data_IF_800778556062
#
_entry.id   IF_800778556062
#
_cell.length_a   1.000
_cell.length_b   1.000
_cell.length_c   1.000
_cell.angle_alpha   90.00
_cell.angle_beta   90.00
_cell.angle_gamma   90.00
#
_symmetry.space_group_name_H-M   'P 1'
#
loop_
_entity.id
_entity.type
_entity.pdbx_description
1 polymer ?
#
# COMPACT_ATOMS: atom_id res chain seq x y z
N UNK A 1 11.50 -7.74 -15.01
CA UNK A 1 11.44 -6.23 -14.00
C UNK A 1 12.90 -6.30 -13.42
N UNK A 2 13.81 -4.76 -13.34
CA UNK A 2 14.72 -4.60 -12.92
C UNK A 2 14.40 -4.31 -11.45
N UNK A 3 13.86 -5.62 -10.76
CA UNK A 3 13.80 -4.94 -9.06
C UNK A 3 15.04 -5.89 -8.72
N UNK A 4 15.30 -4.99 -7.80
CA UNK A 4 16.59 -5.87 -6.75
C UNK A 4 16.01 -6.42 -5.56
N UNK A 5 16.13 -7.86 -5.93
CA UNK A 5 15.59 -8.95 -4.40
C UNK A 5 16.11 -8.25 -3.33
N UNK A 6 15.66 -7.79 -1.86
CA UNK A 6 16.17 -7.73 -0.83
C UNK A 6 16.25 -8.56 0.14
N UNK A 7 17.75 -8.94 0.52
CA UNK A 7 17.71 -9.81 1.48
C UNK A 7 17.70 -10.04 2.95
N UNK A 8 16.36 -10.48 3.28
CA UNK A 8 15.74 -10.26 4.42
C UNK A 8 14.99 -11.79 4.53
N UNK A 9 15.46 -12.71 5.50
CA UNK A 9 15.30 -13.90 5.64
C UNK A 9 13.73 -13.80 6.01
N UNK A 10 12.86 -15.13 5.44
CA UNK A 10 11.86 -15.71 5.88
C UNK A 10 10.91 -14.30 5.01
N UNK A 11 11.10 -13.71 4.28
CA UNK A 11 10.48 -12.75 3.28
C UNK A 11 10.74 -12.63 1.77
N UNK A 12 9.90 -12.37 1.59
CA UNK A 12 10.11 -12.19 -0.23
C UNK A 12 9.54 -10.68 -1.14
N UNK A 13 10.86 -9.86 -0.76
CA UNK A 13 10.62 -7.94 -0.91
C UNK A 13 11.77 -8.55 -2.65
N UNK A 14 11.02 -7.16 -3.69
CA UNK A 14 11.58 -6.70 -4.77
C UNK A 14 11.11 -5.48 -4.45
N UNK A 15 12.53 -4.55 -4.67
CA UNK A 15 12.55 -2.85 -4.75
C UNK A 15 12.88 -2.33 -6.17
N UNK A 16 12.68 -1.58 -7.11
CA UNK A 16 12.56 -0.72 -7.89
C UNK A 16 12.66 0.48 -7.63
N UNK A 17 13.70 1.25 -7.62
CA UNK A 17 13.74 2.94 -7.14
C UNK A 17 13.15 3.95 -8.02
N UNK A 18 13.31 3.16 -9.54
CA UNK A 18 13.06 3.85 -10.67
C UNK A 18 11.92 3.20 -11.47
N UNK A 19 10.92 2.50 -10.48
CA UNK A 19 9.83 1.92 -11.47
C UNK A 19 8.94 3.29 -12.50
N UNK A 20 8.75 3.95 -11.98
CA UNK A 20 7.70 5.25 -12.24
C UNK A 20 8.92 6.20 -12.89
N UNK A 21 9.03 6.84 -14.17
CA UNK A 21 9.81 7.69 -14.61
C UNK A 21 9.27 9.29 -13.48
N UNK A 22 9.98 10.40 -13.46
CA UNK A 22 9.68 11.44 -12.38
C UNK A 22 8.79 11.99 -13.03
N UNK A 23 8.48 11.98 -14.27
CA UNK A 23 7.63 13.32 -15.14
C UNK A 23 6.29 12.52 -14.78
N UNK A 24 6.15 11.34 -15.05
CA UNK A 24 4.49 10.55 -15.28
C UNK A 24 4.35 9.86 -13.60
N UNK A 25 5.41 10.01 -12.57
CA UNK A 25 5.42 9.98 -11.19
C UNK A 25 4.70 11.76 -10.79
N UNK A 26 5.09 12.70 -11.53
CA UNK A 26 4.53 14.03 -10.93
C UNK A 26 3.48 13.96 -11.68
N UNK A 27 2.88 13.79 -12.41
CA UNK A 27 1.68 13.43 -13.66
C UNK A 27 0.74 13.16 -12.20
N UNK A 28 1.25 11.61 -12.01
CA UNK A 28 0.00 10.95 -11.26
C UNK A 28 -0.46 11.49 -9.63
N UNK A 29 0.36 12.00 -9.20
CA UNK A 29 0.74 12.46 -7.72
C UNK A 29 0.07 13.66 -7.97
N UNK A 30 0.19 14.95 -9.05
CA UNK A 30 -0.88 15.97 -9.31
C UNK A 30 -2.64 15.21 -9.30
N UNK A 31 -2.70 14.13 -10.41
CA UNK A 31 -3.93 13.70 -10.81
C UNK A 31 -4.59 12.95 -9.36
N UNK A 32 -3.95 12.52 -8.71
CA UNK A 32 -4.38 11.23 -7.62
C UNK A 32 -4.53 12.85 -6.21
N UNK A 33 -3.72 13.94 -5.99
CA UNK A 33 -4.20 14.87 -5.24
C UNK A 33 -5.55 15.60 -5.53
N UNK A 34 -5.88 15.71 -6.68
CA UNK A 34 -6.44 16.40 -6.92
C UNK A 34 -8.60 15.80 -7.59
N UNK A 35 -8.34 14.55 -7.93
CA UNK A 35 -8.78 13.87 -8.07
C UNK A 35 -9.90 12.35 -7.22
N UNK A 36 -8.54 12.08 -6.15
CA UNK A 36 -9.07 10.84 -5.43
C UNK A 36 -9.71 10.86 -4.39
N UNK A 37 -10.56 10.50 -4.18
CA UNK A 37 -11.90 10.83 -2.77
C UNK A 37 -11.30 10.28 -1.88
N UNK A 38 -10.48 11.73 -0.94
CA UNK A 38 -9.75 11.13 0.50
C UNK A 38 -10.63 11.16 1.16
N UNK A 39 -10.70 10.30 2.31
CA UNK A 39 -11.66 10.13 3.48
C UNK A 39 -10.61 10.19 4.39
N UNK A 40 -10.84 10.89 5.72
CA UNK A 40 -10.26 10.22 6.49
C UNK A 40 -11.13 8.88 7.69
N UNK A 41 -10.10 7.82 7.43
CA UNK A 41 -11.04 6.50 7.93
C UNK A 41 -10.99 6.68 9.88
N UNK A 42 -12.15 6.52 10.41
CA UNK A 42 -12.09 6.53 11.99
C UNK A 42 -11.79 4.75 12.24
N UNK A 43 -10.36 4.59 12.61
CA UNK A 43 -10.05 3.54 13.91
C UNK A 43 -10.66 3.17 15.07
N UNK A 44 -11.15 1.89 15.64
CA UNK A 44 -11.12 1.87 17.17
C UNK A 44 -10.40 1.11 17.77
N UNK A 45 -9.36 2.03 19.17
CA UNK A 45 -8.37 2.20 19.47
C UNK A 45 -9.34 1.50 21.04
N UNK A 46 -8.64 0.97 21.88
CA UNK A 46 -9.16 0.83 22.92
C UNK A 46 -10.31 1.55 23.78
N UNK A 47 -11.57 1.17 22.85
CA UNK A 47 -12.78 1.17 22.70
C UNK A 47 -13.23 2.74 22.48
N UNK A 48 -12.45 3.21 22.03
CA UNK A 48 -12.59 4.74 21.86
C UNK A 48 -12.37 4.70 20.28
N UNK A 49 -12.98 5.76 19.66
CA UNK A 49 -12.92 6.00 18.25
C UNK A 49 -11.92 7.26 18.20
N UNK A 50 -10.83 6.81 17.04
CA UNK A 50 -10.24 7.76 16.55
C UNK A 50 -9.72 8.21 15.23
N UNK A 51 -9.73 9.37 14.85
CA UNK A 51 -9.14 9.30 13.21
C UNK A 51 -7.88 8.81 12.40
N UNK A 52 -7.43 8.32 12.16
CA UNK A 52 -6.51 7.51 11.41
C UNK A 52 -5.62 8.63 10.99
N UNK A 53 -4.18 8.56 11.36
CA UNK A 53 -3.10 9.58 11.44
C UNK A 53 -2.98 9.80 9.72
N UNK A 54 -3.82 9.73 9.04
CA UNK A 54 -3.62 9.85 7.17
C UNK A 54 -4.65 9.52 6.43
N UNK A 55 -4.76 10.56 5.45
CA UNK A 55 -5.97 10.16 4.14
C UNK A 55 -6.04 9.00 3.47
N UNK A 56 -7.08 8.25 3.35
CA UNK A 56 -7.26 7.19 2.64
C UNK A 56 -8.41 7.33 1.48
N UNK A 57 -8.32 6.79 -0.14
CA UNK A 57 -9.33 6.39 -0.59
C UNK A 57 -8.80 5.06 -1.17
N UNK A 58 -10.14 4.03 -1.18
CA UNK A 58 -10.13 2.80 -1.75
C UNK A 58 -10.47 2.65 -2.90
N UNK A 59 -9.98 2.11 -3.91
CA UNK A 59 -10.35 1.95 -5.66
C UNK A 59 -9.95 1.17 -5.67
N UNK A 60 -10.99 0.53 -6.70
CA UNK A 60 -11.09 -0.76 -7.18
C UNK A 60 -12.12 -1.04 -8.35
N UNK A 61 -12.34 -2.44 -8.85
CA UNK A 61 -13.38 -2.90 -9.78
C UNK A 61 -14.54 -2.73 -8.74
N UNK A 62 -15.60 -2.70 -9.81
CA UNK A 62 -17.16 -2.75 -9.25
C UNK A 62 -17.11 -4.49 -8.64
N UNK A 63 -16.68 -4.98 -8.65
CA UNK A 63 -16.91 -6.42 -7.82
C UNK A 63 -15.76 -6.85 -6.83
N UNK A 64 -15.19 -5.86 -6.62
CA UNK A 64 -13.98 -6.01 -5.55
C UNK A 64 -14.51 -5.89 -3.91
N UNK A 65 -15.68 -6.47 -3.91
CA UNK A 65 -16.90 -6.12 -3.00
C UNK A 65 -16.27 -6.91 -1.61
N UNK A 66 -15.92 -6.41 -0.18
CA UNK A 66 -16.38 -7.04 0.93
C UNK A 66 -17.01 -6.78 1.86
N UNK A 67 -17.16 -7.61 2.38
CA UNK A 67 -18.79 -7.47 3.50
C UNK A 67 -18.45 -8.17 4.82
N UNK A 68 -18.08 -6.78 6.03
CA UNK A 68 -17.87 -6.88 6.59
C UNK A 68 -19.19 -6.60 7.91
N UNK A 69 -19.58 -7.50 8.70
CA UNK A 69 -21.27 -7.12 9.59
C UNK A 69 -21.63 -6.69 9.55
N UNK A 70 -22.29 -7.56 7.98
CA UNK A 70 -23.45 -7.10 7.33
C UNK A 70 -23.73 -5.81 6.38
N UNK A 71 -22.50 -5.24 6.47
CA UNK A 71 -22.09 -3.94 5.76
C UNK A 71 -21.10 -3.90 4.38
N UNK A 72 -21.55 -4.02 3.15
CA UNK A 72 -21.01 -3.72 1.99
C UNK A 72 -20.13 -2.75 1.61
N UNK A 73 -18.82 -2.97 2.01
CA UNK A 73 -17.97 -2.38 1.25
C UNK A 73 -17.36 -1.78 -0.16
N UNK A 74 -18.01 -0.85 -0.82
CA UNK A 74 -17.48 -0.53 -2.26
C UNK A 74 -16.22 0.39 -2.25
N UNK A 75 -15.60 -0.29 -3.47
CA UNK A 75 -14.47 0.97 -3.60
C UNK A 75 -14.89 1.93 -4.75
N UNK A 76 -14.41 3.25 -4.45
CA UNK A 76 -14.41 4.21 -5.90
C UNK A 76 -14.44 3.28 -7.04
N UNK A 77 -14.03 4.06 -7.78
CA UNK A 77 -14.02 3.65 -9.13
C UNK A 77 -12.55 3.92 -9.70
N UNK A 78 -11.83 3.35 -10.38
CA UNK A 78 -10.49 3.97 -11.35
C UNK A 78 -10.24 5.34 -11.28
N UNK A 79 -9.85 5.96 -10.64
CA UNK A 79 -9.32 7.11 -11.85
C UNK A 79 -8.53 6.75 -13.15
N UNK A 80 -9.11 7.73 -14.79
CA UNK A 80 -8.23 7.20 -15.81
C UNK A 80 -6.48 7.52 -15.13
N UNK A 81 -6.03 8.02 -14.77
CA UNK A 81 -4.61 8.23 -14.35
C UNK A 81 -3.77 6.73 -13.63
N UNK A 82 -4.70 6.58 -13.08
CA UNK A 82 -4.43 5.10 -12.46
C UNK A 82 -4.18 3.78 -13.60
N UNK A 83 -5.01 3.72 -14.32
CA UNK A 83 -5.35 2.87 -15.35
C UNK A 83 -3.98 2.46 -15.78
N UNK A 84 -3.24 2.96 -16.36
CA UNK A 84 -1.92 2.57 -17.19
C UNK A 84 -1.00 2.49 -16.20
N UNK A 85 -0.89 2.84 -15.23
CA UNK A 85 -0.34 2.01 -13.66
C UNK A 85 -0.63 0.62 -13.13
N UNK A 86 -1.87 0.39 -13.62
CA UNK A 86 -2.29 -0.87 -13.16
C UNK A 86 -2.15 -1.84 -14.17
N UNK A 87 -2.32 -1.43 -15.35
CA UNK A 87 -2.27 -2.60 -16.31
C UNK A 87 -0.69 -2.70 -16.38
N UNK A 88 0.21 -2.05 -16.28
CA UNK A 88 1.83 -2.41 -16.55
C UNK A 88 2.11 -3.17 -15.53
N UNK A 89 1.76 -2.69 -14.34
CA UNK A 89 2.09 -3.83 -12.69
C UNK A 89 1.25 -4.94 -13.09
N UNK A 90 0.03 -5.18 -13.63
CA UNK A 90 -0.61 -6.85 -13.86
C UNK A 90 -0.12 -7.52 -15.28
N UNK A 91 0.86 -6.59 -15.93
CA UNK A 91 1.15 -7.60 -17.13
C UNK A 91 3.25 -7.84 -16.54
N UNK A 92 3.40 -6.71 -15.70
CA UNK A 92 4.86 -7.37 -14.84
C UNK A 92 4.74 -8.37 -14.22
N UNK A 93 3.70 -8.43 -13.23
CA UNK A 93 3.55 -9.10 -12.45
C UNK A 93 2.97 -10.42 -12.53
N UNK A 94 2.14 -10.55 -13.68
CA UNK A 94 1.54 -11.63 -13.92
C UNK A 94 0.38 -11.97 -13.44
N UNK A 95 -0.66 -10.43 -12.32
CA UNK A 95 -1.95 -10.64 -11.53
C UNK A 95 -2.81 -9.81 -12.23
N UNK A 96 -3.86 -10.18 -11.97
CA UNK A 96 -5.01 -9.07 -12.01
C UNK A 96 -5.48 -8.17 -10.80
N UNK A 97 -4.26 -7.39 -10.61
CA UNK A 97 -4.58 -6.31 -9.51
C UNK A 97 -6.11 -5.80 -9.87
N UNK A 98 -7.20 -5.90 -8.87
CA UNK A 98 -8.66 -5.60 -8.99
C UNK A 98 -8.68 -4.44 -7.74
N UNK A 99 -7.76 -4.37 -6.83
CA UNK A 99 -7.74 -3.01 -5.92
C UNK A 99 -6.72 -2.14 -5.66
N UNK A 100 -6.69 -1.11 -5.47
CA UNK A 100 -5.62 -0.26 -4.50
C UNK A 100 -6.19 0.49 -3.53
N UNK A 101 -5.61 0.78 -1.92
CA UNK A 101 -5.62 1.46 -1.19
C UNK A 101 -4.76 2.35 -1.41
N UNK A 102 -5.34 3.80 -1.54
CA UNK A 102 -4.41 5.27 -1.72
C UNK A 102 -4.37 5.70 -0.42
N UNK A 103 -2.94 6.50 -0.04
CA UNK A 103 -2.85 6.79 1.19
C UNK A 103 -2.10 7.79 1.33
N UNK A 104 -2.89 9.08 1.60
CA UNK A 104 -2.19 10.36 1.35
C UNK A 104 -1.71 10.50 3.06
N UNK A 105 -0.28 11.03 2.90
CA UNK A 105 0.18 11.27 4.45
C UNK A 105 0.55 12.88 4.37
N UNK A 106 -0.27 13.71 4.81
CA UNK A 106 -0.02 15.56 4.40
C UNK A 106 1.24 15.71 4.79
N UNK A 107 1.91 15.39 5.94
CA UNK A 107 3.42 15.57 6.15
C UNK A 107 4.02 14.36 7.13
N UNK A 108 5.28 14.15 7.82
CA UNK A 108 6.11 14.14 8.79
C UNK A 108 5.12 13.62 10.01
N UNK A 109 3.91 13.84 10.77
CA UNK A 109 3.12 13.62 11.64
C UNK A 109 2.08 12.51 10.98
N UNK A 110 1.69 12.53 9.87
CA UNK A 110 1.14 11.29 9.74
C UNK A 110 1.92 9.88 9.23
N UNK A 111 1.20 9.02 9.39
CA UNK A 111 2.28 7.71 9.77
C UNK A 111 1.02 6.48 9.50
N UNK A 112 1.74 5.50 9.58
CA UNK A 112 1.28 4.02 9.51
C UNK A 112 1.57 3.10 10.68
N UNK A 113 1.17 2.75 11.62
CA UNK A 113 1.20 1.59 12.60
C UNK A 113 1.76 0.84 11.85
N UNK A 114 2.00 -0.33 12.87
CA UNK A 114 3.01 -1.57 12.96
C UNK A 114 1.17 -2.38 12.61
N UNK A 115 1.76 -3.07 11.24
CA UNK A 115 0.41 -3.97 10.39
C UNK A 115 0.88 -4.55 9.43
N UNK A 116 0.27 -6.01 9.36
CA UNK A 116 0.63 -6.70 7.95
C UNK A 116 -0.46 -6.61 7.10
N UNK A 117 -0.09 -6.65 6.14
CA UNK A 117 -1.82 -7.19 4.84
C UNK A 117 -1.92 -8.06 4.70
N UNK A 118 -2.48 -8.98 5.76
CA UNK A 118 -3.13 -10.13 6.82
C UNK A 118 -4.60 -10.32 6.49
N UNK A 119 -5.51 -9.47 5.84
CA UNK A 119 -7.10 -9.85 5.04
C UNK A 119 -7.33 -10.98 4.86
N UNK A 120 -8.00 -12.02 5.44
CA UNK A 120 -8.81 -13.36 4.61
C UNK A 120 -8.57 -13.18 3.49
N UNK A 121 -9.48 -12.21 2.66
CA UNK A 121 -9.96 -11.84 0.84
C UNK A 121 -8.46 -11.43 0.42
N UNK A 122 -7.14 -11.48 0.51
CA UNK A 122 -5.95 -11.63 0.26
C UNK A 122 -5.75 -13.04 -0.13
N UNK A 123 -5.65 -13.59 0.40
CA UNK A 123 -5.12 -14.95 1.05
C UNK A 123 -4.02 -15.17 1.51
N UNK A 124 -3.52 -16.33 1.95
CA UNK A 124 -2.54 -17.02 2.63
C UNK A 124 -0.91 -16.37 2.01
N UNK A 125 -0.92 -16.11 1.08
CA UNK A 125 0.31 -15.31 0.01
C UNK A 125 0.17 -14.23 -0.46
N UNK A 126 -0.24 -13.26 -0.63
CA UNK A 126 -0.70 -12.22 -1.31
C UNK A 126 0.72 -10.99 -1.86
N UNK A 127 0.24 -11.10 -2.88
CA UNK A 127 1.44 -10.29 -3.77
C UNK A 127 1.19 -8.93 -3.58
N UNK A 128 1.60 -8.06 -2.89
CA UNK A 128 0.98 -6.68 -2.66
C UNK A 128 2.00 -5.52 -3.35
N UNK A 129 1.35 -5.10 -4.63
CA UNK A 129 2.67 -3.81 -5.16
C UNK A 129 2.63 -2.33 -4.70
N UNK A 130 3.35 -1.97 -4.12
CA UNK A 130 3.14 -0.43 -3.10
C UNK A 130 4.06 0.45 -3.90
N UNK A 131 3.04 1.18 -4.76
CA UNK A 131 4.03 2.34 -5.08
C UNK A 131 3.94 3.72 -4.63
N UNK A 132 4.92 4.35 -4.27
CA UNK A 132 5.60 5.27 -4.03
C UNK A 132 5.54 6.94 -4.82
N UNK A 133 4.64 7.71 -4.46
CA UNK A 133 4.90 9.18 -4.53
C UNK A 133 5.11 10.37 -3.94
N UNK A 134 5.42 11.59 -4.38
CA UNK A 134 5.69 13.17 -3.50
C UNK A 134 7.31 12.43 -2.80
N UNK A 135 6.60 12.87 -1.42
CA UNK A 135 7.96 12.93 -0.13
C UNK A 135 8.79 11.55 0.43
N UNK A 136 9.84 11.40 0.01
CA UNK A 136 10.82 10.15 1.01
C UNK A 136 10.23 9.79 2.13
N UNK A 137 9.86 8.71 2.16
CA UNK A 137 9.82 8.46 3.59
C UNK A 137 10.30 7.01 3.87
N UNK A 138 10.82 6.81 5.27
CA UNK A 138 11.28 5.53 5.76
C UNK A 138 9.78 4.43 5.92
N UNK A 139 9.67 3.44 5.14
CA UNK A 139 9.31 2.07 5.73
C UNK A 139 10.00 1.25 6.34
N UNK A 140 9.81 0.53 7.60
CA UNK A 140 10.70 -0.43 8.47
C UNK A 140 9.76 -1.21 8.45
N UNK A 141 10.35 -2.76 8.42
CA UNK A 141 9.91 -4.25 8.36
C UNK A 141 10.34 -4.57 10.10
N UNK A 142 9.66 -5.43 10.54
CA UNK A 142 10.23 -6.51 11.76
C UNK A 142 9.39 -7.69 11.98
N UNK A 143 10.14 -8.64 11.85
CA UNK A 143 9.81 -10.04 11.86
C UNK A 143 8.80 -10.19 13.37
N UNK A 144 8.06 -11.01 13.29
CA UNK A 144 6.42 -10.91 14.26
C UNK A 144 7.31 -11.94 15.64
N UNK A 145 8.30 -13.09 15.03
CA UNK A 145 9.02 -13.41 16.44
C UNK A 145 10.25 -13.81 16.52
N UNK A 146 11.04 -13.19 15.65
CA UNK A 146 12.36 -12.45 15.52
C UNK A 146 13.01 -11.42 16.21
N UNK A 147 12.98 -10.57 16.70
CA UNK A 147 13.64 -9.42 17.02
C UNK A 147 14.41 -8.53 16.33
N UNK A 148 15.65 -9.77 15.93
CA UNK A 148 16.97 -9.41 15.19
C UNK A 148 16.73 -9.30 13.65
N UNK A 149 15.48 -10.18 13.01
CA UNK A 149 14.82 -9.75 11.91
C UNK A 149 14.10 -8.30 11.50
N UNK A 150 14.63 -7.44 10.98
CA UNK A 150 14.51 -6.14 10.76
C UNK A 150 15.04 -5.48 9.68
N UNK A 151 14.65 -4.38 9.09
CA UNK A 151 14.96 -4.11 7.50
C UNK A 151 14.41 -2.47 7.53
N UNK A 152 15.04 -1.87 6.90
CA UNK A 152 14.06 -0.59 6.64
C UNK A 152 14.63 -0.08 5.61
N UNK A 153 13.49 0.59 4.54
CA UNK A 153 14.12 1.35 2.96
C UNK A 153 13.38 2.78 3.24
N UNK A 154 14.18 3.32 2.27
CA UNK A 154 13.54 4.62 1.63
C UNK A 154 12.97 4.82 0.49
N UNK A 155 11.61 5.19 0.47
CA UNK A 155 10.89 4.60 -0.53
C UNK A 155 10.68 6.36 -1.16
N UNK A 156 11.01 6.33 -2.16
CA UNK A 156 11.17 7.78 -2.79
C UNK A 156 10.07 7.57 -3.92
N UNK A 157 9.65 8.73 -4.62
CA UNK A 157 9.13 9.35 -5.77
C UNK A 157 9.36 8.72 -6.95
N UNK A 158 8.48 7.50 -7.03
CA UNK A 158 8.14 6.25 -8.74
C UNK A 158 8.82 5.26 -8.17
N UNK A 159 9.17 5.08 -6.68
CA UNK A 159 9.76 3.87 -6.33
C UNK A 159 8.38 2.93 -6.35
N UNK A 160 8.98 1.48 -6.65
CA UNK A 160 7.69 0.68 -6.49
C UNK A 160 8.66 -0.65 -5.35
N UNK A 161 8.15 -1.10 -4.54
CA UNK A 161 7.92 -1.92 -3.64
C UNK A 161 7.03 -3.59 -3.94
N UNK A 162 7.62 -4.34 -4.22
CA UNK A 162 6.68 -5.93 -4.07
C UNK A 162 6.99 -6.45 -3.13
N UNK A 163 6.06 -6.89 -2.24
CA UNK A 163 5.81 -8.16 -1.21
C UNK A 163 5.13 -8.88 -1.35
N UNK A 164 5.82 -10.27 -1.26
CA UNK A 164 5.09 -11.63 -2.05
C UNK A 164 5.26 -12.72 -0.77
N UNK A 165 4.65 -13.83 -1.28
CA UNK A 165 4.91 -15.03 -0.66
C UNK A 165 4.42 -14.85 1.05
N UNK A 166 5.82 -15.02 1.75
CA UNK A 166 5.85 -15.48 3.24
C UNK A 166 5.72 -13.78 4.22
N UNK A 167 5.50 -12.94 3.52
CA UNK A 167 5.99 -12.07 4.08
C UNK A 167 5.40 -11.19 5.01
N UNK A 168 3.94 -11.75 4.54
CA UNK A 168 2.85 -10.68 5.55
C UNK A 168 2.37 -11.77 7.10
N UNK A 169 2.93 -12.88 6.73
CA UNK A 169 3.13 -13.57 7.73
C UNK A 169 3.85 -13.47 8.79
N UNK A 170 4.87 -13.27 8.44
CA UNK A 170 5.96 -13.42 9.25
C UNK A 170 6.35 -11.69 9.60
N UNK A 171 6.06 -11.31 9.39
CA UNK A 171 6.56 -9.27 9.33
C UNK A 171 5.91 -8.92 9.38
N UNK A 172 5.89 -7.99 10.48
CA UNK A 172 5.18 -6.36 10.24
C UNK A 172 5.87 -5.04 9.80
N UNK A 173 4.93 -4.28 8.96
CA UNK A 173 5.69 -3.13 8.63
C UNK A 173 4.53 -1.89 9.01
N UNK A 174 5.42 -0.32 8.79
CA UNK A 174 5.12 0.71 9.62
C UNK A 174 5.76 1.41 8.55
N UNK A 175 5.08 3.23 8.60
CA UNK A 175 5.36 3.95 7.94
C UNK A 175 5.57 4.86 9.46
N UNK A 176 6.78 5.18 9.97
CA UNK A 176 6.91 6.11 11.45
C UNK A 176 6.64 7.13 11.24
N UNK A 177 6.23 7.96 12.06
CA UNK A 177 6.07 9.60 12.40
C UNK A 177 7.56 9.89 12.49
N UNK A 178 7.57 11.14 11.43
CA UNK A 178 9.26 11.93 11.64
C UNK A 178 8.83 13.47 12.20
N UNK A 179 9.97 13.84 12.76
CA UNK A 179 10.00 15.41 12.92
C UNK A 179 10.82 16.36 11.80
N UNK A 180 10.86 15.34 11.10
CA UNK A 180 12.26 15.88 9.83
C UNK A 180 10.89 16.50 9.24
N UNK A 181 11.05 17.91 8.98
CA UNK A 181 10.01 18.57 7.52
C UNK A 181 10.09 17.78 6.22
N UNK A 182 8.88 17.13 5.73
CA UNK A 182 8.58 16.47 4.65
C UNK A 182 7.73 16.72 4.50
N UNK A 183 7.79 16.62 2.81
CA UNK A 183 6.37 17.28 2.10
C UNK A 183 5.09 16.13 1.65
N UNK A 184 4.51 16.35 1.31
CA UNK A 184 2.89 15.60 1.28
C UNK A 184 3.80 14.16 0.06
N UNK A 185 2.59 12.98 0.63
CA UNK A 185 3.40 11.41 0.28
C UNK A 185 1.43 10.52 -0.31
N UNK A 186 2.20 10.20 -1.17
CA UNK A 186 0.80 9.12 -2.05
C UNK A 186 1.52 7.97 -1.67
N UNK A 187 1.10 6.85 -1.30
CA UNK A 187 1.31 5.87 -1.67
C UNK A 187 0.05 4.98 -2.14
N UNK A 188 0.25 3.67 -2.95
CA UNK A 188 -0.61 3.40 -4.04
C UNK A 188 -0.28 1.67 -3.27
N UNK A 189 -0.73 0.89 -2.58
CA UNK A 189 -0.80 -0.18 -2.34
C UNK A 189 -2.11 -1.13 -2.97
N UNK A 190 -1.36 -1.62 -4.65
CA UNK A 190 -2.58 -2.42 -5.33
C UNK A 190 -2.53 -4.08 -4.61
N UNK A 191 -3.50 -4.58 -4.49
CA UNK A 191 -3.80 -6.01 -4.30
C UNK A 191 -5.00 -6.47 -5.38
N UNK A 192 -4.71 -8.08 -5.01
CA UNK A 192 -6.06 -8.65 -5.68
C UNK A 192 -7.02 -9.38 -4.26
N UNK A 193 -7.74 -8.55 -4.66
CA UNK A 193 -9.39 -8.97 -3.58
C UNK A 193 -10.01 -10.46 -4.15
N UNK A 194 -9.89 -11.39 -3.25
CA UNK A 194 -10.41 -13.12 -3.78
C UNK A 194 -11.95 -12.63 -3.31
N UNK A 195 -12.86 -12.95 -4.22
CA UNK A 195 -14.17 -13.31 -3.57
C UNK A 195 -14.28 -13.79 -2.39
N UNK A 196 -15.19 -13.63 -1.41
CA UNK A 196 -15.68 -14.42 0.09
C UNK A 196 -16.05 -16.00 -0.43
N UNK A 197 -14.67 -16.63 -0.07
CA UNK A 197 -15.15 -18.17 -0.07
C UNK A 197 -16.28 -18.16 0.80
N UNK A 198 -17.67 -18.81 -0.02
CA UNK A 198 -18.67 -19.38 1.13
C UNK A 198 -18.35 -20.76 1.08
N UNK A 199 -18.02 -20.77 2.85
CA UNK A 199 -18.04 -21.96 3.61
C UNK A 199 -19.65 -22.67 3.70
#
# INVERSE_FOLDING_TARGET
MPSTRLPLQDAELAYDPHWLDADAADALFAALRAQATWEVHRIRLFGREHDSPRLSSWIGDADARYRYSGTEFRPHPWPPALLPVRERLAHECGVPFNSVLANGYRDGRDAMGWHSDDEPELGPAPLIASLSLGARRRFTLKHRRDPALKAALELGHGSLLLMSGPTQANYRHALPRTARPVGERINLTFRVIRPATKE
#
